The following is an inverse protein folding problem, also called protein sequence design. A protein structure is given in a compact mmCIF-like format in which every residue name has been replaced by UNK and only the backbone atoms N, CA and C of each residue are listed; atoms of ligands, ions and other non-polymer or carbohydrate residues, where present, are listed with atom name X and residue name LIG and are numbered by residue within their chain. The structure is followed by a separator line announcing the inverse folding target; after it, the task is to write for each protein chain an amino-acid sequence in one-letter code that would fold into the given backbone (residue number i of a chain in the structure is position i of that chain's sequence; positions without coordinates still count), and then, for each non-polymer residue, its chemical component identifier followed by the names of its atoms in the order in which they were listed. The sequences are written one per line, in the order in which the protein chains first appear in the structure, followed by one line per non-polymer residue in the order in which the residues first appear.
data_IF_432693483397
#
_entry.id   IF_432693483397
#
_cell.length_a   1.000
_cell.length_b   1.000
_cell.length_c   1.000
_cell.angle_alpha   90.00
_cell.angle_beta   90.00
_cell.angle_gamma   90.00
#
_symmetry.space_group_name_H-M   'P 1'
#
loop_
_entity.id
_entity.type
_entity.pdbx_description
1 polymer ?
#
# COMPACT_ATOMS: atom_id res chain seq x y z
N UNK A 1 -8.38 6.91 8.08
CA UNK A 1 -7.93 7.02 6.72
C UNK A 1 -7.84 5.46 6.41
N UNK A 2 -8.64 5.44 5.09
CA UNK A 2 -8.64 4.20 4.59
C UNK A 2 -7.26 3.89 3.68
N UNK A 3 -6.53 3.03 4.09
CA UNK A 3 -5.44 2.48 3.23
C UNK A 3 -5.35 2.21 1.90
N UNK A 4 -6.85 1.30 1.80
CA UNK A 4 -7.22 0.52 0.81
C UNK A 4 -7.23 1.99 -0.64
N UNK A 5 -8.37 2.72 0.26
CA UNK A 5 -8.62 4.01 -0.92
C UNK A 5 -7.22 4.66 -1.29
N UNK A 6 -6.66 4.76 -0.46
CA UNK A 6 -5.27 5.20 -1.11
C UNK A 6 -4.45 4.46 -1.92
N UNK A 7 -4.12 3.15 -1.71
CA UNK A 7 -3.43 2.39 -2.83
C UNK A 7 -4.40 2.24 -4.01
N UNK A 8 -5.81 1.95 -4.14
CA UNK A 8 -6.51 2.60 -5.67
C UNK A 8 -6.39 3.31 -5.62
N UNK A 9 -6.03 4.55 -5.81
CA UNK A 9 -5.95 6.01 -6.04
C UNK A 9 -4.75 6.01 -7.20
N UNK A 10 -3.88 5.50 -6.21
CA UNK A 10 -2.05 5.45 -6.93
C UNK A 10 -2.57 4.55 -8.09
N UNK A 11 -3.24 3.60 -7.87
CA UNK A 11 -3.49 2.68 -8.92
C UNK A 11 -3.89 2.81 -10.27
N UNK A 12 -5.10 3.90 -10.13
CA UNK A 12 -5.97 4.49 -10.92
C UNK A 12 -5.62 5.74 -11.48
N UNK A 13 -4.07 6.36 -10.83
CA UNK A 13 -3.75 7.59 -11.60
C UNK A 13 -2.67 7.66 -12.74
N UNK A 14 -4.01 8.65 -13.79
CA UNK A 14 -2.82 9.11 -14.81
C UNK A 14 -1.64 9.16 -14.79
N UNK A 15 -0.42 8.55 -14.80
CA UNK A 15 0.78 8.43 -14.83
C UNK A 15 1.16 7.61 -15.45
N UNK A 16 3.06 7.40 -15.70
CA UNK A 16 3.59 6.00 -15.94
C UNK A 16 3.66 4.91 -15.34
N UNK A 17 3.47 4.13 -15.69
CA UNK A 17 3.73 2.28 -15.24
C UNK A 17 4.84 2.25 -14.26
N UNK A 18 6.21 3.33 -14.94
CA UNK A 18 7.54 3.64 -13.96
C UNK A 18 7.08 4.41 -12.59
N UNK A 19 6.59 5.38 -12.77
CA UNK A 19 5.96 6.46 -11.36
C UNK A 19 5.09 5.41 -10.80
N UNK A 20 4.24 5.18 -11.55
CA UNK A 20 2.98 3.95 -10.61
C UNK A 20 3.54 2.86 -9.83
N UNK A 21 4.43 2.06 -10.45
CA UNK A 21 5.38 1.54 -9.34
C UNK A 21 6.09 1.71 -8.47
N UNK A 22 6.63 3.09 -8.57
CA UNK A 22 7.16 3.67 -7.50
C UNK A 22 6.85 4.40 -6.76
N UNK A 23 5.74 5.11 -7.05
CA UNK A 23 4.22 5.07 -5.62
C UNK A 23 3.91 4.24 -5.10
N UNK A 24 3.40 2.83 -5.71
CA UNK A 24 2.87 2.12 -5.22
C UNK A 24 4.50 0.62 -4.15
N UNK A 25 5.52 1.00 -4.30
CA UNK A 25 6.92 0.91 -3.63
C UNK A 25 6.82 1.62 -2.38
N UNK A 26 6.96 2.87 -2.61
CA UNK A 26 6.82 3.83 -1.47
C UNK A 26 5.23 3.51 -0.56
N UNK A 27 4.55 3.62 -1.28
CA UNK A 27 3.17 3.47 0.17
C UNK A 27 3.36 2.05 0.52
N UNK A 28 4.35 0.42 -0.08
CA UNK A 28 4.27 0.11 0.90
C UNK A 28 4.87 -0.35 1.86
N UNK A 29 6.19 0.48 1.72
CA UNK A 29 7.19 0.62 2.92
C UNK A 29 6.27 1.58 4.08
N UNK A 30 5.33 2.74 3.77
CA UNK A 30 5.05 3.08 4.73
C UNK A 30 3.57 2.09 5.53
N UNK A 31 2.79 1.12 4.60
CA UNK A 31 1.98 0.76 5.48
C UNK A 31 3.07 -0.33 6.20
N UNK A 32 4.22 -0.87 5.70
CA UNK A 32 4.89 -1.57 6.72
C UNK A 32 5.85 -1.43 8.34
N UNK A 33 5.86 -0.03 7.84
CA UNK A 33 6.42 1.15 9.18
C UNK A 33 5.02 1.00 10.20
N UNK A 34 3.94 1.09 9.30
CA UNK A 34 2.55 1.80 10.31
C UNK A 34 2.44 0.28 10.71
N UNK A 35 2.15 -0.54 10.46
CA UNK A 35 2.16 -2.20 11.29
C UNK A 35 3.33 -2.21 12.44
N UNK A 36 4.50 -2.17 12.17
CA UNK A 36 5.83 -2.08 12.87
C UNK A 36 5.25 -1.10 14.26
N UNK A 37 4.80 0.10 14.00
CA UNK A 37 4.40 1.02 15.01
C UNK A 37 3.65 0.86 15.48
N UNK A 38 2.39 -0.07 15.51
CA UNK A 38 1.08 -0.60 15.73
C UNK A 38 1.01 -1.81 16.64
N UNK A 39 2.31 -2.37 16.44
CA UNK A 39 2.39 -3.63 17.24
C UNK A 39 2.64 -2.94 18.72
N UNK A 40 3.29 -1.96 18.60
CA UNK A 40 4.22 -1.28 19.86
C UNK A 40 3.07 -0.71 20.68
N UNK A 41 2.16 -0.18 19.45
CA UNK A 41 1.11 0.96 20.52
C UNK A 41 -0.26 0.25 20.67
N UNK A 42 -0.30 -1.30 20.02
CA UNK A 42 -1.31 -2.18 20.82
C UNK A 42 -2.61 -1.88 19.65
N UNK A 43 -2.73 -1.38 18.78
CA UNK A 43 -3.45 -0.76 18.05
C UNK A 43 -4.43 -1.57 16.57
N UNK A 44 -4.36 -3.31 17.16
CA UNK A 44 -4.60 -4.61 15.63
C UNK A 44 -5.56 -3.79 14.62
N UNK A 45 -6.52 -2.87 15.29
CA UNK A 45 -7.68 -2.39 13.42
C UNK A 45 -6.80 -1.80 12.92
N UNK A 46 -6.14 -0.92 13.24
CA UNK A 46 -5.10 0.03 12.65
C UNK A 46 -4.01 -0.80 11.54
N UNK A 47 -3.11 -1.73 12.58
CA UNK A 47 -2.59 -2.57 11.71
C UNK A 47 -3.04 -3.43 10.84
N UNK A 48 -4.46 -3.94 11.07
CA UNK A 48 -5.27 -4.84 10.18
C UNK A 48 -5.63 -4.20 8.80
N UNK A 49 -5.73 -3.03 8.95
CA UNK A 49 -6.13 -1.84 7.77
C UNK A 49 -4.81 -1.72 7.50
N UNK A 50 -3.79 -1.21 7.49
CA UNK A 50 -2.51 -1.26 6.92
C UNK A 50 -2.16 -2.40 6.42
N UNK A 51 -2.29 -3.64 6.63
CA UNK A 51 -1.56 -4.99 5.90
C UNK A 51 -2.36 -5.60 5.25
N UNK A 52 -3.82 -5.42 4.71
CA UNK A 52 -4.78 -4.88 4.06
C UNK A 52 -4.43 -4.49 2.75
N UNK A 53 -4.00 -2.98 2.72
CA UNK A 53 -3.60 -2.09 1.66
C UNK A 53 -2.48 -2.55 1.30
N UNK A 54 -1.42 -2.89 2.23
CA UNK A 54 -0.41 -3.68 1.98
C UNK A 54 -0.18 -4.63 0.87
N UNK A 55 -1.22 -6.09 1.42
CA UNK A 55 -0.99 -6.67 0.38
C UNK A 55 -2.17 -6.10 -1.06
N UNK A 56 -2.86 -5.38 -1.21
CA UNK A 56 -3.28 -4.50 -2.40
C UNK A 56 -2.50 -4.39 -3.15
N UNK A 57 -1.99 -3.31 -2.70
CA UNK A 57 -0.56 -2.41 -3.30
C UNK A 57 0.58 -4.02 -3.93
N UNK A 58 0.61 -5.15 -3.34
CA UNK A 58 1.67 -6.43 -4.11
C UNK A 58 1.12 -6.86 -4.97
N UNK A 59 -0.40 -6.95 -4.88
CA UNK A 59 -1.28 -7.71 -5.84
C UNK A 59 -0.80 -6.60 -7.29
N UNK A 60 -1.00 -4.97 -7.29
CA UNK A 60 -1.32 -4.39 -8.22
C UNK A 60 0.28 -3.86 -8.44
N UNK A 61 1.60 -3.94 -7.83
CA UNK A 61 2.58 -4.23 -8.30
C UNK A 61 2.86 -5.15 -9.67
N UNK A 62 2.60 -6.78 -9.10
CA UNK A 62 2.71 -7.34 -9.59
C UNK A 62 2.14 -7.57 -11.13
N UNK A 63 0.90 -7.18 -10.71
CA UNK A 63 -0.01 -6.87 -11.91
C UNK A 63 0.46 -6.17 -13.06
N UNK A 64 1.37 -4.73 -12.39
CA UNK A 64 1.57 -4.02 -13.45
C UNK A 64 3.52 -5.05 -13.94
N UNK A 65 3.99 -5.23 -13.04
CA UNK A 65 5.16 -5.91 -13.63
C UNK A 65 5.05 -6.98 -14.53
N UNK A 66 4.15 -7.83 -14.41
CA UNK A 66 3.57 -8.95 -15.57
C UNK A 66 3.08 -8.18 -16.77
N UNK A 67 2.60 -6.97 -16.81
CA UNK A 67 2.14 -6.37 -18.15
C UNK A 67 3.14 -5.95 -19.22
#
# INVERSE_FOLDING_TARGET
MNREVEVIEIYLMDISKEEKCKRLNDFLLDCFNEMEAQDENMRPEVHHNAAKAYQLAKNYLRELEDT
#
